data_IF_700954120219
#
_entry.id   IF_700954120219
#
_cell.length_a   1.000
_cell.length_b   1.000
_cell.length_c   1.000
_cell.angle_alpha   90.00
_cell.angle_beta   90.00
_cell.angle_gamma   90.00
#
_symmetry.space_group_name_H-M   'P 1'
#
loop_
_entity.id
_entity.type
_entity.pdbx_description
1 polymer ?
#
# COMPACT_ATOMS: atom_id res chain seq x y z
N UNK A 1 11.12 -57.91 6.97
CA UNK A 1 12.20 -57.34 7.78
C UNK A 1 12.91 -56.86 6.86
N UNK A 2 12.75 -55.03 6.36
CA UNK A 2 13.38 -54.49 6.74
C UNK A 2 15.09 -54.23 6.43
N UNK A 3 15.22 -53.05 6.23
CA UNK A 3 15.09 -51.54 6.43
C UNK A 3 14.20 -50.92 5.29
N UNK A 4 14.28 -49.49 5.71
CA UNK A 4 13.62 -48.58 5.06
C UNK A 4 14.99 -47.08 5.16
N UNK A 5 15.57 -46.91 3.97
CA UNK A 5 16.05 -45.29 3.71
C UNK A 5 15.22 -44.50 2.72
N UNK A 6 15.27 -43.07 3.56
CA UNK A 6 13.95 -41.94 2.99
C UNK A 6 14.93 -41.10 2.15
N UNK A 7 14.51 -41.19 0.94
CA UNK A 7 15.04 -40.15 -0.23
C UNK A 7 14.13 -39.28 -0.24
N UNK A 8 14.22 -38.40 0.37
CA UNK A 8 13.13 -37.10 0.68
C UNK A 8 13.69 -36.34 -0.76
N UNK A 9 12.67 -36.29 -1.39
CA UNK A 9 13.22 -34.92 -2.60
C UNK A 9 12.70 -33.82 -2.52
N UNK A 10 14.07 -33.12 -1.54
CA UNK A 10 13.46 -31.93 -1.35
C UNK A 10 13.79 -30.73 -2.41
N UNK A 11 12.81 -30.50 -3.34
CA UNK A 11 12.57 -30.10 -4.73
C UNK A 11 13.02 -28.56 -4.01
N UNK A 12 13.96 -27.82 -4.21
CA UNK A 12 14.28 -26.39 -3.29
C UNK A 12 14.30 -25.44 -4.82
N UNK A 13 12.74 -25.47 -4.97
CA UNK A 13 12.13 -24.29 -5.72
C UNK A 13 12.01 -22.87 -5.05
N UNK A 14 13.45 -22.51 -4.56
CA UNK A 14 13.88 -20.98 -4.38
C UNK A 14 14.04 -20.09 -5.61
N UNK A 15 12.17 -20.17 -6.11
CA UNK A 15 11.70 -18.72 -6.79
C UNK A 15 12.29 -17.42 -6.72
N UNK A 16 13.03 -16.70 -7.02
CA UNK A 16 13.53 -15.38 -7.41
C UNK A 16 12.11 -14.73 -7.36
N UNK A 17 12.10 -14.02 -5.61
CA UNK A 17 10.92 -12.84 -5.85
C UNK A 17 11.17 -11.54 -5.15
N UNK A 18 12.43 -10.87 -4.96
CA UNK A 18 12.75 -9.76 -4.60
C UNK A 18 12.68 -8.86 -5.28
N UNK A 19 11.58 -8.34 -5.73
CA UNK A 19 11.25 -7.75 -7.02
C UNK A 19 10.26 -6.94 -5.80
N UNK A 20 10.53 -5.13 -5.47
CA UNK A 20 9.74 -4.69 -4.53
C UNK A 20 8.03 -4.15 -4.84
N UNK A 21 7.19 -4.68 -6.30
CA UNK A 21 6.08 -4.51 -6.56
C UNK A 21 5.70 -5.90 -6.10
N UNK A 22 5.65 -7.20 -5.52
CA UNK A 22 5.28 -8.10 -5.02
C UNK A 22 3.94 -7.69 -3.73
N UNK A 23 5.34 -7.63 -3.07
CA UNK A 23 4.69 -6.97 -1.72
C UNK A 23 3.64 -6.08 -1.48
N UNK A 24 3.16 -5.33 -2.68
CA UNK A 24 1.61 -4.41 -2.39
C UNK A 24 0.83 -5.59 -2.75
N UNK A 25 0.63 -6.17 -3.79
CA UNK A 25 -0.39 -7.09 -3.98
C UNK A 25 -0.69 -8.39 -3.34
N UNK A 26 0.30 -8.61 -2.32
CA UNK A 26 0.12 -9.81 -1.08
C UNK A 26 -0.74 -8.86 0.21
N UNK A 27 -0.25 -7.51 0.14
CA UNK A 27 -1.30 -6.49 0.89
C UNK A 27 -2.54 -6.26 0.72
N UNK A 28 -2.63 -6.65 -0.36
CA UNK A 28 -4.22 -5.86 -1.15
C UNK A 28 -4.78 -7.47 -1.48
N UNK A 29 -3.71 -8.50 -0.99
CA UNK A 29 -4.63 -10.24 -1.63
C UNK A 29 -6.32 -10.63 -0.25
N UNK A 30 -7.23 -11.12 -0.93
CA UNK A 30 -8.20 -11.68 -0.30
C UNK A 30 -7.85 -13.28 0.71
N UNK A 31 -7.50 -13.06 2.12
CA UNK A 31 -7.03 -14.06 2.58
C UNK A 31 -8.06 -15.86 2.86
N UNK A 32 -9.05 -15.44 1.59
CA UNK A 32 -9.89 -16.99 1.83
C UNK A 32 -9.99 -17.05 -0.09
N UNK A 33 -10.07 -16.45 -1.13
CA UNK A 33 -9.88 -16.37 -2.62
C UNK A 33 -8.68 -16.95 -2.81
N UNK A 34 -7.80 -15.46 -2.50
CA UNK A 34 -5.99 -15.59 -2.78
C UNK A 34 -6.22 -14.54 -4.25
N UNK A 35 -7.20 -13.72 -4.38
CA UNK A 35 -7.29 -12.65 -5.75
C UNK A 35 -7.36 -11.77 -4.62
N UNK A 36 -7.08 -10.70 -5.44
CA UNK A 36 -6.93 -9.23 -4.75
C UNK A 36 -8.53 -9.10 -4.52
N UNK A 37 -9.05 -7.75 -3.78
CA UNK A 37 -9.92 -7.38 -2.70
C UNK A 37 -11.03 -6.53 -3.61
N UNK A 38 -12.67 -7.88 -3.60
CA UNK A 38 -13.77 -7.29 -4.94
C UNK A 38 -14.55 -7.35 -3.94
N UNK A 39 -15.47 -5.68 -3.91
CA UNK A 39 -16.44 -6.28 -2.62
C UNK A 39 -15.83 -6.14 -1.42
N UNK A 40 -14.68 -5.51 -0.54
CA UNK A 40 -14.09 -5.72 0.73
C UNK A 40 -15.08 -5.01 1.65
N UNK A 41 -16.02 -6.30 2.80
CA UNK A 41 -17.01 -5.61 3.51
C UNK A 41 -15.74 -5.72 4.89
N UNK A 42 -15.86 -5.17 6.11
CA UNK A 42 -15.29 -5.17 7.26
C UNK A 42 -15.90 -5.69 7.95
N UNK A 43 -15.56 -6.61 9.35
CA UNK A 43 -15.95 -7.24 10.16
C UNK A 43 -15.77 -6.48 11.25
N UNK A 44 -16.21 -6.76 12.57
CA UNK A 44 -16.32 -5.92 13.82
C UNK A 44 -15.08 -6.03 14.30
N UNK A 45 -14.20 -7.10 13.84
CA UNK A 45 -12.68 -7.31 13.74
C UNK A 45 -11.25 -6.29 13.05
N UNK A 46 -11.67 -5.35 12.15
CA UNK A 46 -11.45 -3.95 11.53
C UNK A 46 -11.06 -5.11 10.34
N UNK A 47 -10.71 -6.35 10.09
CA UNK A 47 -10.55 -7.39 9.07
C UNK A 47 -11.23 -7.12 7.70
N UNK A 48 -10.96 -6.90 6.81
CA UNK A 48 -11.75 -6.99 5.49
C UNK A 48 -12.16 -8.19 4.76
N UNK A 49 -12.84 -8.89 3.86
CA UNK A 49 -13.15 -9.83 2.94
C UNK A 49 -14.04 -9.38 1.60
N UNK A 50 -13.62 -10.12 0.46
CA UNK A 50 -14.72 -9.95 -0.37
C UNK A 50 -16.08 -10.35 0.23
N UNK A 51 -17.19 -9.89 -0.40
CA UNK A 51 -18.35 -9.89 -0.09
C UNK A 51 -18.76 -11.41 -0.40
N UNK A 52 -18.55 -12.16 -1.45
CA UNK A 52 -18.27 -13.32 -1.95
C UNK A 52 -18.35 -14.39 -1.27
N UNK A 53 -16.67 -14.35 -0.31
CA UNK A 53 -15.82 -15.17 0.53
C UNK A 53 -17.11 -14.96 1.80
N UNK A 54 -17.54 -13.95 2.21
CA UNK A 54 -18.39 -14.06 3.61
C UNK A 54 -19.76 -14.28 3.40
N UNK A 55 -20.29 -14.74 2.40
CA UNK A 55 -21.69 -15.53 1.68
C UNK A 55 -21.32 -16.72 1.79
N UNK A 56 -20.09 -17.19 0.79
CA UNK A 56 -19.93 -18.89 0.83
C UNK A 56 -19.94 -19.39 2.35
N UNK A 57 -18.92 -18.26 3.26
CA UNK A 57 -18.13 -18.73 4.41
C UNK A 57 -19.75 -18.97 4.93
N UNK A 58 -20.15 -18.27 5.16
CA UNK A 58 -21.79 -18.29 6.31
C UNK A 58 -23.08 -19.20 5.91
N UNK A 59 -23.03 -19.74 4.40
CA UNK A 59 -23.59 -20.46 3.63
C UNK A 59 -23.12 -21.97 3.94
N UNK A 60 -21.79 -21.83 4.42
CA UNK A 60 -21.12 -23.22 4.70
C UNK A 60 -21.66 -23.51 5.89
N UNK A 61 -21.48 -22.67 6.90
CA UNK A 61 -21.34 -22.51 8.58
C UNK A 61 -23.10 -22.95 8.39
N UNK A 62 -23.82 -22.39 7.68
CA UNK A 62 -25.18 -22.87 8.13
C UNK A 62 -25.87 -24.18 7.39
N UNK A 63 -24.94 -24.94 6.53
CA UNK A 63 -25.53 -25.86 6.29
C UNK A 63 -24.67 -26.81 7.06
N UNK A 64 -24.03 -26.63 8.36
CA UNK A 64 -23.28 -27.11 9.33
C UNK A 64 -24.08 -27.48 10.58
N UNK A 65 -25.02 -26.68 10.64
CA UNK A 65 -26.09 -26.13 11.70
C UNK A 65 -25.45 -25.14 12.89
N UNK A 66 -23.96 -24.17 12.10
CA UNK A 66 -22.78 -23.24 12.40
C UNK A 66 -23.89 -21.95 12.57
N UNK A 67 -23.60 -21.54 13.56
CA UNK A 67 -24.25 -19.80 13.64
C UNK A 67 -23.11 -18.84 13.99
N UNK A 68 -23.24 -17.63 13.48
CA UNK A 68 -21.98 -16.63 12.96
C UNK A 68 -20.60 -17.00 12.16
N UNK A 69 -19.47 -16.50 12.28
CA UNK A 69 -18.32 -16.72 11.67
C UNK A 69 -17.02 -16.88 12.69
N UNK A 70 -16.26 -17.18 12.66
CA UNK A 70 -14.71 -16.86 13.04
C UNK A 70 -13.91 -15.71 11.64
N UNK A 71 -13.01 -15.30 12.15
CA UNK A 71 -12.28 -14.48 11.18
C UNK A 71 -11.35 -15.25 10.78
N UNK A 72 -10.99 -15.68 9.53
CA UNK A 72 -9.95 -16.08 8.77
C UNK A 72 -8.56 -15.68 9.29
N UNK A 73 -8.74 -13.98 9.46
CA UNK A 73 -7.50 -13.13 9.64
C UNK A 73 -7.03 -13.48 11.22
N UNK A 74 -7.59 -13.52 12.04
CA UNK A 74 -7.43 -12.77 13.12
C UNK A 74 -8.49 -14.10 14.32
N UNK A 75 -9.25 -15.14 13.91
CA UNK A 75 -9.96 -16.05 14.46
C UNK A 75 -11.12 -15.56 15.36
N UNK A 76 -11.24 -14.17 15.77
CA UNK A 76 -12.25 -14.05 16.40
C UNK A 76 -13.87 -13.87 15.83
N UNK A 77 -14.55 -14.30 16.86
CA UNK A 77 -16.04 -14.93 16.73
C UNK A 77 -16.82 -13.66 15.67
N UNK A 78 -17.61 -13.95 15.46
CA UNK A 78 -18.64 -12.63 14.75
C UNK A 78 -20.66 -13.02 14.84
N UNK A 79 -21.35 -12.99 15.73
CA UNK A 79 -22.70 -13.60 15.04
C UNK A 79 -23.21 -12.45 13.86
N UNK A 80 -22.99 -12.73 12.89
CA UNK A 80 -23.00 -12.12 11.56
C UNK A 80 -24.04 -13.18 10.26
N UNK A 81 -25.49 -13.16 10.19
CA UNK A 81 -26.37 -13.88 9.83
C UNK A 81 -25.52 -12.90 8.03
N UNK A 82 -26.28 -14.10 7.03
CA UNK A 82 -26.63 -14.08 5.81
C UNK A 82 -27.31 -12.40 5.12
N UNK A 83 -28.23 -12.11 6.25
CA UNK A 83 -29.39 -10.77 6.23
C UNK A 83 -28.60 -9.86 6.43
N UNK A 84 -27.40 -9.68 7.45
CA UNK A 84 -26.88 -9.06 8.13
C UNK A 84 -25.27 -8.80 6.97
N UNK A 85 -25.24 -9.21 6.17
CA UNK A 85 -23.73 -9.35 5.43
C UNK A 85 -24.20 -8.08 4.80
N UNK A 86 -25.31 -7.42 4.34
CA UNK A 86 -25.42 -6.49 3.35
C UNK A 86 -25.31 -4.83 4.37
N UNK A 87 -24.86 -5.32 5.25
CA UNK A 87 -25.35 -4.17 6.97
C UNK A 87 -24.03 -4.12 7.19
N UNK A 88 -22.69 -4.97 7.03
CA UNK A 88 -20.97 -4.68 7.57
C UNK A 88 -20.89 -3.24 6.72
N UNK A 89 -19.77 -2.79 7.02
CA UNK A 89 -19.49 -1.48 6.50
C UNK A 89 -18.67 -1.87 5.00
N UNK A 90 -18.90 -1.33 3.34
CA UNK A 90 -17.57 -1.40 3.18
C UNK A 90 -16.45 -0.91 3.35
N UNK A 91 -15.06 -1.61 2.52
CA UNK A 91 -13.75 -0.59 3.00
C UNK A 91 -13.55 -0.19 1.52
N UNK A 92 -14.18 0.84 1.40
CA UNK A 92 -14.13 1.99 0.07
C UNK A 92 -12.73 2.34 -0.06
N UNK A 93 -11.96 2.54 0.90
CA UNK A 93 -10.27 2.88 0.75
C UNK A 93 -9.38 1.63 0.16
N UNK A 94 -9.98 1.14 0.58
CA UNK A 94 -9.37 -0.70 -0.15
C UNK A 94 -9.95 -1.00 -1.29
N UNK A 95 -10.97 -1.00 -1.80
CA UNK A 95 -11.70 -1.08 -2.71
C UNK A 95 -11.30 -0.08 -4.15
N UNK A 96 -10.86 1.21 -3.84
CA UNK A 96 -10.07 2.11 -4.53
C UNK A 96 -8.73 2.12 -4.65
N UNK A 97 -7.99 1.48 -3.32
CA UNK A 97 -6.26 1.31 -3.67
C UNK A 97 -6.76 -0.11 -4.89
N UNK A 98 -7.03 -0.93 -4.92
CA UNK A 98 -7.22 -2.29 -5.55
C UNK A 98 -7.62 -1.68 -6.73
N UNK A 99 -8.19 -0.66 -6.85
CA UNK A 99 -8.51 -0.58 -8.28
C UNK A 99 -7.73 0.60 -8.83
N UNK A 100 -6.91 1.07 -8.06
CA UNK A 100 -5.17 2.04 -9.01
C UNK A 100 -4.58 1.05 -9.29
N UNK A 101 -4.06 -0.27 -8.33
CA UNK A 101 -3.35 -0.99 -8.36
C UNK A 101 -3.09 -1.80 -9.70
N UNK A 102 -4.33 -2.01 -10.16
CA UNK A 102 -4.93 -2.93 -11.29
C UNK A 102 -4.44 -1.77 -12.18
N UNK A 103 -5.12 -0.37 -12.21
CA UNK A 103 -4.57 0.93 -13.39
C UNK A 103 -2.79 0.69 -13.40
N UNK A 104 -2.40 0.86 -12.45
CA UNK A 104 -0.97 1.05 -12.57
C UNK A 104 -0.40 0.24 -13.05
N UNK A 105 -0.94 -1.40 -12.98
CA UNK A 105 -0.29 -2.74 -13.48
C UNK A 105 -0.68 -2.58 -14.90
N UNK A 106 -1.86 -2.73 -14.91
CA UNK A 106 -2.30 -2.52 -16.79
C UNK A 106 -1.34 -1.17 -17.87
N UNK A 107 -1.14 -0.04 -17.12
CA UNK A 107 -0.25 0.96 -17.92
C UNK A 107 0.69 0.40 -17.69
N UNK A 108 1.32 -0.08 -16.62
CA UNK A 108 2.67 -0.10 -17.07
C UNK A 108 3.07 -1.62 -18.31
N UNK A 109 1.98 -2.29 -18.14
CA UNK A 109 1.91 -3.76 -19.00
C UNK A 109 2.17 -3.14 -20.50
N UNK A 110 1.43 -1.59 -20.68
CA UNK A 110 2.05 -1.41 -22.06
C UNK A 110 2.57 -0.45 -22.58
N UNK A 111 3.17 -0.02 -21.31
CA UNK A 111 4.65 1.08 -21.83
C UNK A 111 5.54 -0.09 -22.60
N UNK A 112 5.80 -1.10 -22.25
CA UNK A 112 6.97 -2.54 -22.55
C UNK A 112 6.61 -2.34 -23.89
N UNK A 113 5.36 -2.22 -24.77
CA UNK A 113 5.36 -2.32 -26.55
C UNK A 113 5.81 -1.67 -26.69
N UNK A 114 6.20 -0.50 -26.49
CA UNK A 114 6.04 0.99 -27.50
C UNK A 114 7.71 1.15 -27.61
N UNK A 115 9.17 1.00 -26.79
CA UNK A 115 9.89 0.81 -26.45
C UNK A 115 11.02 -0.19 -26.95
N UNK A 116 11.28 0.01 -28.66
CA UNK A 116 12.01 -1.17 -29.21
C UNK A 116 12.73 -0.16 -30.57
N UNK A 117 13.79 0.15 -30.70
CA UNK A 117 14.61 0.94 -31.28
C UNK A 117 14.41 2.50 -31.50
N UNK A 118 14.97 2.94 -31.42
CA UNK A 118 16.64 3.86 -31.97
C UNK A 118 17.45 4.54 -31.08
N UNK A 119 18.45 4.10 -31.37
CA UNK A 119 19.74 4.94 -30.62
C UNK A 119 20.09 6.03 -31.11
N UNK A 120 20.43 7.19 -30.77
CA UNK A 120 21.98 8.23 -30.85
C UNK A 120 21.59 9.55 -29.45
N UNK A 121 22.54 9.54 -28.93
CA UNK A 121 24.20 9.90 -28.90
C UNK A 121 24.67 11.07 -28.78
N UNK A 122 24.07 12.00 -27.84
CA UNK A 122 25.21 12.86 -27.82
C UNK A 122 25.82 13.76 -26.63
N UNK A 123 27.45 14.31 -26.47
CA UNK A 123 28.30 14.13 -25.40
C UNK A 123 28.37 15.52 -24.77
N UNK A 124 28.48 16.06 -23.62
CA UNK A 124 28.69 17.00 -22.74
C UNK A 124 27.94 17.60 -21.19
N UNK A 125 29.11 17.89 -20.71
CA UNK A 125 29.85 17.64 -20.07
C UNK A 125 30.91 18.44 -19.19
N UNK A 126 31.40 17.87 -17.98
CA UNK A 126 31.80 19.06 -17.09
C UNK A 126 31.36 20.12 -16.26
N UNK A 127 31.10 20.78 -15.06
CA UNK A 127 31.92 20.22 -13.63
C UNK A 127 31.59 21.24 -12.78
N UNK A 128 31.76 21.17 -11.52
CA UNK A 128 32.75 20.97 -10.83
C UNK A 128 32.84 20.64 -9.34
N UNK A 129 33.49 20.51 -8.33
CA UNK A 129 33.39 19.99 -6.46
C UNK A 129 33.18 21.25 -5.75
N UNK A 130 33.46 21.03 -4.21
CA UNK A 130 33.89 21.87 -2.99
C UNK A 130 33.38 21.49 -2.32
N UNK A 131 33.84 20.19 -1.34
CA UNK A 131 33.77 20.22 0.25
C UNK A 131 34.17 21.66 1.04
N UNK A 132 33.40 21.55 2.05
CA UNK A 132 33.70 21.86 3.94
C UNK A 132 32.32 21.35 4.65
N UNK A 133 32.43 21.21 5.78
CA UNK A 133 32.22 20.74 6.43
C UNK A 133 31.64 21.65 7.60
N UNK A 134 29.99 21.73 8.23
CA UNK A 134 29.50 22.86 9.20
C UNK A 134 29.04 22.15 10.49
N UNK A 135 29.22 22.20 11.61
CA UNK A 135 28.85 22.18 12.57
C UNK A 135 27.08 21.34 12.83
N UNK A 136 26.51 20.39 12.80
CA UNK A 136 25.28 20.36 13.36
C UNK A 136 24.85 20.73 14.55
N UNK A 137 23.53 21.77 14.56
CA UNK A 137 22.53 21.51 15.49
C UNK A 137 21.37 22.28 14.89
N UNK A 138 20.50 21.35 15.16
CA UNK A 138 19.14 21.50 15.37
C UNK A 138 17.85 21.81 13.52
N UNK A 139 16.85 21.71 13.44
CA UNK A 139 15.54 21.43 12.87
C UNK A 139 16.09 21.10 11.40
N UNK A 140 15.08 19.97 11.01
CA UNK A 140 14.81 19.20 9.68
C UNK A 140 14.73 20.00 8.76
N UNK A 141 14.88 21.32 7.86
CA UNK A 141 14.59 21.88 6.88
C UNK A 141 14.22 21.35 5.79
N UNK A 142 13.78 19.90 5.76
CA UNK A 142 13.88 19.54 4.48
C UNK A 142 12.15 18.71 4.16
N UNK A 143 11.37 18.80 3.19
CA UNK A 143 10.43 18.43 2.78
C UNK A 143 10.24 16.61 2.83
N UNK A 144 9.40 15.95 3.65
CA UNK A 144 9.74 14.69 4.20
C UNK A 144 8.74 13.80 3.19
N UNK A 145 8.28 14.50 2.03
CA UNK A 145 7.26 13.84 0.88
C UNK A 145 8.13 14.49 -0.45
N UNK A 146 9.58 14.33 -0.78
CA UNK A 146 10.16 14.22 -1.67
C UNK A 146 11.14 12.85 -2.42
N UNK A 147 10.62 12.12 -3.11
CA UNK A 147 10.46 10.58 -3.49
C UNK A 147 11.73 10.68 -4.45
N UNK A 148 13.28 11.13 -3.51
CA UNK A 148 14.26 11.72 -4.67
C UNK A 148 15.63 11.56 -3.74
N UNK A 149 16.62 11.33 -4.06
CA UNK A 149 18.01 11.35 -3.05
C UNK A 149 18.56 12.43 -2.53
N UNK A 150 17.72 13.71 -3.17
CA UNK A 150 18.05 15.11 -2.87
C UNK A 150 16.63 15.80 -2.94
N UNK A 151 15.87 15.87 -1.36
CA UNK A 151 14.90 16.29 -1.13
C UNK A 151 14.93 17.63 -1.11
N UNK A 152 13.80 18.34 -1.52
CA UNK A 152 13.92 20.13 -1.47
C UNK A 152 13.79 20.49 -0.15
N UNK A 153 14.23 21.80 0.06
CA UNK A 153 13.99 22.85 1.64
C UNK A 153 12.30 22.79 1.51
N UNK A 154 11.81 22.41 2.59
CA UNK A 154 10.77 22.62 3.16
C UNK A 154 10.33 24.23 3.27
N UNK A 155 9.38 24.90 2.56
CA UNK A 155 8.37 26.32 2.58
C UNK A 155 7.13 26.34 3.42
N UNK A 156 6.70 25.05 3.82
CA UNK A 156 6.01 25.29 4.56
C UNK A 156 5.81 23.91 5.76
N UNK A 157 4.92 23.75 6.89
CA UNK A 157 4.79 23.28 7.58
C UNK A 157 3.30 22.71 8.13
N UNK A 158 2.98 21.90 8.30
CA UNK A 158 1.32 21.57 8.36
C UNK A 158 1.66 20.70 10.10
N UNK A 159 0.77 21.82 11.07
CA UNK A 159 0.93 21.11 12.39
C UNK A 159 -0.27 19.99 12.52
N UNK A 160 -1.42 19.91 11.91
CA UNK A 160 -1.93 18.61 12.37
C UNK A 160 -1.52 17.83 12.15
N UNK A 161 -0.35 17.79 10.62
CA UNK A 161 -0.05 16.16 10.03
C UNK A 161 1.62 16.34 10.71
N UNK A 162 2.21 17.47 11.80
CA UNK A 162 3.69 17.42 11.94
C UNK A 162 4.51 17.33 10.50
N UNK A 163 4.42 17.65 9.61
CA UNK A 163 4.99 17.43 8.44
C UNK A 163 5.41 18.51 7.73
N UNK A 164 6.80 19.03 7.35
CA UNK A 164 7.28 20.05 6.23
C UNK A 164 7.38 19.61 5.02
N UNK A 165 7.02 19.86 4.42
CA UNK A 165 6.58 20.62 2.62
C UNK A 165 7.02 21.30 2.18
N UNK A 166 8.11 21.24 0.78
CA UNK A 166 8.30 21.85 -0.28
C UNK A 166 7.23 22.37 -1.04
N UNK A 167 6.43 23.34 -1.77
CA UNK A 167 5.52 23.77 -2.09
C UNK A 167 4.80 22.59 -3.24
N UNK A 168 5.81 21.98 -3.87
CA UNK A 168 5.32 21.51 -4.87
C UNK A 168 4.62 20.01 -4.82
N UNK A 169 4.94 19.66 -3.25
CA UNK A 169 4.76 18.70 -2.39
C UNK A 169 3.53 19.07 -1.27
N UNK A 170 3.37 20.26 -1.18
CA UNK A 170 2.33 21.03 -0.58
C UNK A 170 0.52 20.66 -1.47
N UNK A 171 0.94 21.22 -2.75
CA UNK A 171 -0.09 21.27 -4.03
C UNK A 171 -0.48 19.99 -3.88
N UNK A 172 0.39 19.21 -4.34
CA UNK A 172 0.08 17.41 -4.80
C UNK A 172 -0.32 16.68 -3.85
N UNK A 173 0.02 16.94 -2.49
CA UNK A 173 -0.03 15.64 -1.48
C UNK A 173 -1.15 16.46 -0.04
N UNK A 174 -0.60 17.76 -0.19
CA UNK A 174 -2.01 18.34 0.75
C UNK A 174 -2.87 19.47 0.42
N UNK A 175 -3.64 18.83 -0.59
CA UNK A 175 -4.86 20.30 -1.24
C UNK A 175 -5.58 20.69 -0.40
N UNK A 176 -5.74 22.34 -0.45
CA UNK A 176 -6.65 22.83 0.94
C UNK A 176 -8.24 22.29 0.32
N UNK A 177 -9.05 21.30 0.29
CA UNK A 177 -10.11 20.88 0.34
C UNK A 177 -10.26 19.34 0.77
N UNK A 178 -11.61 19.07 0.83
CA UNK A 178 -11.88 17.87 1.62
C UNK A 178 -11.51 17.90 3.04
N UNK A 179 -11.66 16.49 3.60
CA UNK A 179 -10.89 17.08 4.89
C UNK A 179 -9.76 17.63 5.34
N UNK A 180 -8.52 18.14 4.70
CA UNK A 180 -7.48 18.64 4.46
C UNK A 180 -7.74 20.19 4.31
N UNK A 181 -8.93 20.88 4.61
CA UNK A 181 -9.65 22.15 4.36
C UNK A 181 -9.02 22.97 6.07
N UNK A 182 -9.54 22.19 7.06
CA UNK A 182 -9.05 23.02 8.45
C UNK A 182 -7.35 22.82 8.55
N UNK A 183 -6.68 22.22 7.85
CA UNK A 183 -5.30 21.83 8.75
C UNK A 183 -4.69 23.21 8.14
N UNK A 184 -4.03 23.67 9.31
CA UNK A 184 -3.55 25.47 9.49
C UNK A 184 -1.93 24.94 9.26
N UNK A 185 -1.73 25.31 7.98
CA UNK A 185 0.01 25.65 7.42
C UNK A 185 0.46 26.74 7.52
N UNK A 186 1.96 26.61 7.68
CA UNK A 186 2.90 28.51 8.49
C UNK A 186 3.89 27.52 7.61
N UNK A 187 4.69 28.81 7.73
CA UNK A 187 5.99 28.76 7.15
C UNK A 187 6.62 28.38 8.49
N UNK A 188 8.25 27.12 8.50
CA UNK A 188 8.93 26.72 9.29
C UNK A 188 9.45 27.67 10.50
N UNK A 189 9.74 28.72 9.40
CA UNK A 189 10.55 29.99 10.50
C UNK A 189 9.50 30.89 11.53
N UNK A 190 8.27 29.92 12.07
CA UNK A 190 8.07 30.50 13.06
C UNK A 190 7.48 29.40 13.92
N UNK A 191 8.12 28.60 14.98
CA UNK A 191 7.83 28.35 15.79
C UNK A 191 8.36 28.83 17.16
N UNK A 192 7.21 30.05 17.71
CA UNK A 192 7.36 30.12 18.91
C UNK A 192 5.54 29.77 19.33
#
# INVERSE_FOLDING_TARGET
>A
MSEKLQNISISSQHSSKDEPYNRMEEELTCPVCLELYADPLMLPCSHSLCKKCLEDIIQSRVKSGQEGLDCPSCRKKHQVSKEQLTNLPKNLALENIVFRFQEIQSASLSQFKSNSLSLNSSLGSQSSDRDSPVFAEDVNELCGLCDGKSPNKATWFCEQCSVLYCERCLEKFHPRRGTLCHHRIRKPSHME
#
